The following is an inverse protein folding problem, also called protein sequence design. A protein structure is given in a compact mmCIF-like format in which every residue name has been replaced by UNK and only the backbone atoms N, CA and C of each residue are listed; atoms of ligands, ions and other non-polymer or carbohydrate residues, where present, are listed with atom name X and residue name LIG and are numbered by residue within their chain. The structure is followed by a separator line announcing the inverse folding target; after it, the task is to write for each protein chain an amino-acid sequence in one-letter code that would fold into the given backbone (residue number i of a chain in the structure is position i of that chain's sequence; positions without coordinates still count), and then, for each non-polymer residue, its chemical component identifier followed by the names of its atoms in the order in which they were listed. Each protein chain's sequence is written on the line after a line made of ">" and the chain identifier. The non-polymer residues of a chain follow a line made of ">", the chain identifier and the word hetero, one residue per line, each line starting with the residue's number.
data_IF_355939516949
#
_entry.id   IF_355939516949
#
_cell.length_a   1.000
_cell.length_b   1.000
_cell.length_c   1.000
_cell.angle_alpha   90.00
_cell.angle_beta   90.00
_cell.angle_gamma   90.00
#
_symmetry.space_group_name_H-M   'P 1'
#
loop_
_entity.id
_entity.type
_entity.pdbx_description
1 polymer ?
#
# COMPACT_ATOMS: atom_id res chain seq x y z
N UNK A 1 -24.08 -7.88 39.36
CA UNK A 1 -25.44 -8.37 38.81
C UNK A 1 -25.58 -6.45 37.81
N UNK A 2 -25.75 -6.67 36.62
CA UNK A 2 -25.60 -5.36 36.12
C UNK A 2 -27.28 -5.93 35.22
N UNK A 3 -27.74 -4.45 35.45
CA UNK A 3 -28.94 -4.23 34.93
C UNK A 3 -28.46 -3.72 33.07
N UNK A 4 -29.13 -4.48 32.55
CA UNK A 4 -29.05 -4.17 31.22
C UNK A 4 -30.38 -3.09 31.04
N UNK A 5 -29.83 -1.75 30.69
CA UNK A 5 -30.95 -0.34 30.17
C UNK A 5 -31.34 -1.26 28.95
N UNK A 6 -32.98 -1.70 29.24
CA UNK A 6 -34.13 -1.81 28.00
C UNK A 6 -33.69 -0.24 27.30
N UNK A 7 -33.64 -0.77 25.75
CA UNK A 7 -33.61 0.52 24.79
C UNK A 7 -35.39 1.25 25.04
N UNK A 8 -35.25 2.37 25.11
CA UNK A 8 -36.22 2.99 24.79
C UNK A 8 -36.93 2.71 23.64
N UNK A 9 -38.51 2.53 24.06
CA UNK A 9 -39.10 2.35 23.06
C UNK A 9 -40.14 3.76 22.34
N UNK A 10 -39.10 4.37 21.63
CA UNK A 10 -39.14 5.78 20.96
C UNK A 10 -39.41 5.67 19.87
N UNK A 11 -40.82 5.65 19.46
CA UNK A 11 -41.28 6.23 17.98
C UNK A 11 -40.72 6.02 16.76
N UNK A 12 -40.01 4.39 16.61
CA UNK A 12 -39.81 3.84 15.67
C UNK A 12 -40.46 3.25 14.76
N UNK A 13 -42.01 3.51 15.40
CA UNK A 13 -43.33 3.21 14.28
C UNK A 13 -43.70 4.34 13.28
N UNK A 14 -43.21 5.37 13.08
CA UNK A 14 -43.62 6.16 12.45
C UNK A 14 -42.74 6.62 11.41
N UNK A 15 -41.20 6.20 11.59
CA UNK A 15 -40.47 6.28 10.32
C UNK A 15 -40.55 5.12 9.52
N UNK A 16 -40.65 3.48 9.74
CA UNK A 16 -40.89 2.39 8.96
C UNK A 16 -41.53 2.77 7.75
N UNK A 17 -42.63 3.28 7.77
CA UNK A 17 -43.46 2.91 5.96
C UNK A 17 -42.62 4.74 5.73
N UNK A 18 -42.00 5.37 5.85
CA UNK A 18 -41.59 6.01 4.76
C UNK A 18 -40.10 5.79 4.56
N UNK A 19 -39.44 4.52 5.42
CA UNK A 19 -38.44 3.53 5.42
C UNK A 19 -38.63 3.39 3.62
N UNK A 20 -40.11 2.14 3.82
CA UNK A 20 -40.34 1.25 2.80
C UNK A 20 -40.78 2.24 1.48
N UNK A 21 -41.23 3.21 1.84
CA UNK A 21 -41.80 4.05 0.52
C UNK A 21 -40.19 4.56 -0.45
N UNK A 22 -39.71 5.40 0.27
CA UNK A 22 -37.85 5.56 0.04
C UNK A 22 -37.32 4.20 -0.62
N UNK A 23 -37.49 3.22 0.00
CA UNK A 23 -36.68 1.74 -0.64
C UNK A 23 -37.20 1.60 -2.22
N UNK A 24 -38.32 2.00 -2.56
CA UNK A 24 -38.90 1.66 -3.43
C UNK A 24 -38.33 2.90 -4.96
N UNK A 25 -37.86 3.95 -4.37
CA UNK A 25 -37.21 5.19 -5.02
C UNK A 25 -36.03 5.90 -4.31
N UNK A 26 -34.98 5.45 -3.73
CA UNK A 26 -34.12 5.86 -2.91
C UNK A 26 -33.94 7.11 -3.70
N UNK A 27 -33.04 8.21 -2.73
CA UNK A 27 -32.58 9.67 -2.92
C UNK A 27 -31.16 8.90 -3.45
N UNK A 28 -30.08 10.02 -4.43
CA UNK A 28 -29.35 9.54 -5.13
C UNK A 28 -28.33 9.01 -4.11
N UNK A 29 -28.25 10.10 -2.58
CA UNK A 29 -27.12 9.41 -1.76
C UNK A 29 -27.41 8.05 -1.26
N UNK A 30 -28.31 7.01 -1.37
CA UNK A 30 -28.37 5.54 -1.06
C UNK A 30 -28.60 4.89 -2.20
N UNK A 31 -28.47 5.24 -3.29
CA UNK A 31 -27.95 4.41 -4.67
C UNK A 31 -26.65 4.22 -4.82
N UNK A 32 -26.49 3.30 -5.61
CA UNK A 32 -25.25 2.37 -5.85
C UNK A 32 -24.34 3.31 -6.89
N UNK A 33 -22.87 3.55 -6.36
CA UNK A 33 -21.94 4.32 -6.80
C UNK A 33 -21.03 3.59 -7.71
N UNK A 34 -21.07 3.97 -8.85
CA UNK A 34 -20.49 2.75 -10.21
C UNK A 34 -19.12 3.45 -9.90
N UNK A 35 -18.62 2.38 -10.41
CA UNK A 35 -16.73 2.47 -10.45
C UNK A 35 -16.51 2.59 -11.65
N UNK A 36 -16.05 3.69 -12.19
CA UNK A 36 -15.34 3.88 -13.16
C UNK A 36 -13.90 4.26 -13.52
N UNK A 37 -13.15 3.49 -14.25
CA UNK A 37 -11.89 4.01 -14.80
C UNK A 37 -12.14 4.83 -15.54
N UNK A 38 -11.02 6.14 -15.56
CA UNK A 38 -11.14 7.07 -16.63
C UNK A 38 -10.07 7.39 -17.49
N UNK A 39 -9.85 6.87 -18.46
CA UNK A 39 -9.09 6.89 -19.12
C UNK A 39 -9.17 7.56 -20.43
N UNK A 40 -9.70 9.41 -19.87
CA UNK A 40 -9.92 10.55 -20.38
C UNK A 40 -10.99 10.57 -21.36
N UNK A 41 -11.73 9.65 -21.52
CA UNK A 41 -13.67 9.32 -21.89
C UNK A 41 -14.51 10.36 -21.32
N UNK A 42 -15.67 10.68 -22.57
CA UNK A 42 -16.67 11.12 -21.67
C UNK A 42 -17.36 10.16 -20.80
N UNK A 43 -18.11 10.40 -19.61
CA UNK A 43 -18.69 9.21 -18.59
C UNK A 43 -20.55 9.39 -19.71
N UNK A 44 -21.12 8.37 -19.57
CA UNK A 44 -22.11 8.19 -20.10
C UNK A 44 -23.46 8.48 -19.05
N UNK A 45 -23.14 9.85 -18.59
CA UNK A 45 -23.99 10.23 -17.70
C UNK A 45 -25.41 10.11 -17.04
N UNK A 46 -25.92 10.30 -18.50
CA UNK A 46 -27.83 10.14 -18.74
C UNK A 46 -28.04 8.56 -18.50
N UNK A 47 -26.88 7.76 -19.29
CA UNK A 47 -27.45 6.31 -19.08
C UNK A 47 -27.43 5.90 -17.31
N UNK A 48 -26.49 6.40 -17.15
CA UNK A 48 -26.10 5.88 -15.73
C UNK A 48 -27.19 6.83 -14.63
N UNK A 49 -27.92 7.72 -15.09
CA UNK A 49 -29.17 8.40 -14.13
C UNK A 49 -30.53 7.23 -14.35
N UNK A 50 -30.70 7.10 -15.47
CA UNK A 50 -31.84 6.14 -16.30
C UNK A 50 -31.77 4.62 -15.88
N UNK A 51 -30.71 4.33 -15.22
CA UNK A 51 -29.96 3.41 -14.68
C UNK A 51 -30.18 2.85 -13.22
N UNK A 52 -30.98 4.09 -12.38
CA UNK A 52 -30.99 4.39 -11.49
C UNK A 52 -29.34 4.60 -10.70
N UNK A 53 -28.12 4.54 -10.76
CA UNK A 53 -26.65 5.22 -10.26
C UNK A 53 -27.01 6.01 -9.82
N UNK A 54 -26.47 6.07 -8.39
CA UNK A 54 -26.75 7.50 -7.38
C UNK A 54 -25.49 8.28 -7.69
N UNK A 55 -24.42 8.02 -8.06
CA UNK A 55 -22.72 8.24 -7.98
C UNK A 55 -22.15 7.70 -8.87
N UNK A 56 -20.50 8.26 -8.94
CA UNK A 56 -19.62 7.85 -10.12
C UNK A 56 -18.35 8.11 -9.27
N UNK A 57 -17.69 7.19 -8.65
CA UNK A 57 -16.14 6.87 -8.52
C UNK A 57 -15.20 6.89 -9.80
N UNK A 58 -14.82 8.50 -9.77
CA UNK A 58 -13.84 8.33 -11.11
C UNK A 58 -12.31 8.06 -10.66
N UNK A 59 -11.95 6.62 -10.83
CA UNK A 59 -10.52 6.61 -10.46
C UNK A 59 -9.68 7.04 -11.53
N UNK A 60 -8.76 7.79 -11.82
CA UNK A 60 -7.66 8.03 -12.02
C UNK A 60 -6.54 7.73 -12.05
N UNK A 61 -5.51 7.32 -13.31
CA UNK A 61 -4.44 6.83 -13.09
C UNK A 61 -3.34 7.95 -13.12
N UNK A 62 -2.43 8.41 -12.31
CA UNK A 62 -2.00 9.69 -11.28
C UNK A 62 -0.89 10.00 -12.68
N UNK A 63 -0.47 9.20 -13.45
CA UNK A 63 0.25 9.08 -14.69
C UNK A 63 -0.44 9.67 -16.10
N UNK A 64 -1.71 10.05 -16.07
CA UNK A 64 -2.26 10.84 -17.10
C UNK A 64 -2.90 11.69 -16.62
N UNK A 65 -3.55 12.10 -15.81
CA UNK A 65 -4.37 13.44 -15.27
C UNK A 65 -3.11 14.48 -15.07
N UNK A 66 -1.74 14.03 -13.74
CA UNK A 66 -0.87 14.73 -13.39
C UNK A 66 0.12 15.69 -14.29
N UNK A 67 -0.09 14.88 -15.60
CA UNK A 67 1.40 15.09 -16.67
C UNK A 67 0.46 16.21 -18.12
N UNK A 68 -1.10 15.59 -17.88
CA UNK A 68 -1.67 16.19 -19.20
C UNK A 68 -2.59 17.49 -18.86
N UNK A 69 -2.94 18.45 -19.46
CA UNK A 69 -3.95 19.59 -19.21
C UNK A 69 -5.23 19.20 -19.99
N UNK A 70 -4.96 18.33 -20.89
CA UNK A 70 -6.32 17.59 -21.60
C UNK A 70 -7.05 16.50 -20.46
N UNK A 71 -6.11 15.64 -20.59
CA UNK A 71 -6.52 14.47 -19.09
C UNK A 71 -7.47 15.12 -17.95
N UNK A 72 -6.98 16.22 -17.31
CA UNK A 72 -7.29 16.85 -16.25
C UNK A 72 -8.69 17.90 -17.07
N UNK A 73 -8.52 18.58 -18.32
CA UNK A 73 -9.81 18.94 -18.18
C UNK A 73 -10.96 18.34 -18.83
N UNK A 74 -10.81 16.96 -18.71
CA UNK A 74 -11.55 16.25 -19.44
C UNK A 74 -12.15 15.51 -17.86
N UNK A 75 -10.78 15.03 -17.16
CA UNK A 75 -11.55 15.15 -15.26
C UNK A 75 -12.56 16.15 -15.17
N UNK A 76 -12.49 17.51 -15.19
CA UNK A 76 -13.47 18.39 -14.63
C UNK A 76 -14.85 18.19 -15.68
N UNK A 77 -14.54 18.12 -17.01
CA UNK A 77 -15.89 17.96 -17.92
C UNK A 77 -16.40 16.50 -17.23
N UNK A 78 -15.74 15.45 -16.92
CA UNK A 78 -16.57 14.25 -16.23
C UNK A 78 -18.04 14.65 -15.10
N UNK A 79 -17.12 15.50 -13.87
CA UNK A 79 -17.63 16.44 -12.84
C UNK A 79 -18.64 16.92 -13.00
N UNK A 80 -18.47 18.03 -14.23
CA UNK A 80 -19.38 18.64 -14.10
C UNK A 80 -20.50 18.20 -14.54
N UNK A 81 -20.19 17.14 -15.73
CA UNK A 81 -21.26 16.36 -16.10
C UNK A 81 -22.11 15.34 -15.39
N UNK A 82 -21.73 14.71 -14.79
CA UNK A 82 -22.21 13.67 -13.67
C UNK A 82 -22.98 14.86 -12.56
N UNK A 83 -22.25 15.92 -12.09
CA UNK A 83 -23.16 16.76 -11.03
C UNK A 83 -24.73 17.56 -11.88
N UNK A 84 -24.40 17.80 -13.29
CA UNK A 84 -25.16 18.36 -13.81
C UNK A 84 -26.44 17.21 -14.11
N UNK A 85 -26.30 15.69 -13.93
CA UNK A 85 -27.03 14.63 -14.23
C UNK A 85 -27.50 14.43 -12.63
N UNK A 86 -27.29 15.19 -11.41
CA UNK A 86 -27.63 14.73 -10.00
C UNK A 86 -27.01 13.48 -9.75
N UNK A 87 -25.93 13.11 -9.95
CA UNK A 87 -24.72 12.10 -9.54
C UNK A 87 -23.80 12.78 -8.34
N UNK A 88 -23.91 11.82 -7.73
CA UNK A 88 -22.53 11.94 -6.83
C UNK A 88 -21.02 11.95 -7.57
N UNK A 89 -19.99 12.48 -6.75
CA UNK A 89 -18.77 12.57 -7.32
C UNK A 89 -18.05 12.26 -6.22
N UNK A 90 -17.38 10.57 -6.54
CA UNK A 90 -16.22 10.27 -5.48
C UNK A 90 -15.04 10.49 -6.89
N UNK A 91 -13.86 10.50 -5.98
CA UNK A 91 -12.36 10.69 -6.74
C UNK A 91 -11.63 9.51 -6.09
N UNK A 92 -11.26 8.88 -6.84
CA UNK A 92 -10.08 7.81 -6.56
C UNK A 92 -9.25 7.79 -7.05
N UNK A 93 -7.96 7.81 -6.20
CA UNK A 93 -6.71 8.61 -6.95
C UNK A 93 -5.70 7.44 -6.53
N UNK A 94 -5.19 6.51 -7.49
CA UNK A 94 -4.22 5.18 -7.49
C UNK A 94 -3.43 4.99 -8.66
N UNK A 95 -2.61 4.87 -8.76
CA UNK A 95 -1.36 4.28 -9.60
C UNK A 95 -0.51 3.69 -8.97
N UNK A 96 -1.11 2.68 -8.45
CA UNK A 96 -0.05 1.59 -7.38
C UNK A 96 -0.58 1.67 -6.13
N UNK A 97 -1.36 0.76 -5.25
CA UNK A 97 -1.91 1.08 -4.01
C UNK A 97 -0.55 0.80 -2.54
N UNK A 98 -0.42 2.09 -2.00
CA UNK A 98 -1.26 3.46 -1.70
C UNK A 98 -0.63 4.55 -3.02
N UNK A 99 -1.70 5.56 -3.58
CA UNK A 99 -1.10 6.78 -4.43
C UNK A 99 -0.19 7.48 -4.24
N UNK A 100 1.09 7.16 -3.12
CA UNK A 100 1.63 8.21 -2.54
C UNK A 100 3.25 8.81 -3.63
N UNK A 101 3.04 7.83 -4.82
CA UNK A 101 3.81 8.24 -5.83
C UNK A 101 3.81 9.36 -6.93
N UNK A 102 2.46 9.95 -7.05
CA UNK A 102 1.96 11.04 -7.82
C UNK A 102 2.07 10.79 -9.67
N UNK A 103 2.53 9.67 -9.99
CA UNK A 103 2.59 9.28 -11.28
C UNK A 103 4.15 8.98 -11.40
N UNK A 104 5.00 9.60 -10.54
CA UNK A 104 6.19 9.18 -9.95
C UNK A 104 6.87 10.85 -10.07
N UNK A 105 5.94 11.65 -10.28
CA UNK A 105 6.47 12.99 -9.94
C UNK A 105 7.08 13.44 -9.05
N UNK A 106 6.89 12.93 -7.94
CA UNK A 106 7.92 13.08 -6.51
C UNK A 106 9.11 12.97 -6.38
N UNK A 107 9.44 11.79 -6.97
CA UNK A 107 10.85 10.83 -6.96
C UNK A 107 11.47 11.14 -8.55
N UNK A 108 10.68 12.27 -9.60
CA UNK A 108 11.47 12.78 -10.68
C UNK A 108 12.60 13.81 -10.30
N UNK A 109 11.06 14.91 -9.13
CA UNK A 109 11.69 16.16 -8.54
C UNK A 109 12.95 15.55 -7.84
N UNK A 110 13.02 14.65 -7.00
CA UNK A 110 14.17 14.48 -5.57
C UNK A 110 14.05 12.93 -5.68
N UNK A 111 15.19 12.49 -6.06
CA UNK A 111 15.19 10.97 -5.57
C UNK A 111 15.28 10.66 -4.30
N UNK A 112 15.76 11.54 -3.69
CA UNK A 112 16.16 11.49 -2.07
C UNK A 112 14.78 11.23 -1.48
N UNK A 113 13.19 11.12 -1.92
CA UNK A 113 12.09 10.74 -2.13
C UNK A 113 11.47 9.02 -2.00
N UNK A 114 12.62 8.70 -2.46
CA UNK A 114 12.30 7.18 -3.06
C UNK A 114 12.16 6.37 -2.10
N UNK A 115 11.30 5.75 -2.07
CA UNK A 115 10.77 4.54 -0.81
C UNK A 115 12.04 3.61 -0.56
N UNK A 116 12.56 3.84 0.60
CA UNK A 116 13.24 2.29 0.85
C UNK A 116 12.94 1.27 2.05
N UNK A 117 13.09 -0.08 1.95
CA UNK A 117 12.98 -0.73 2.80
C UNK A 117 13.91 -1.51 3.28
N UNK A 118 14.08 -2.43 4.31
CA UNK A 118 15.05 -2.89 5.14
C UNK A 118 15.07 -4.58 4.50
N UNK A 119 16.02 -5.23 3.80
CA UNK A 119 15.54 -6.51 3.44
C UNK A 119 16.62 -7.31 4.74
N UNK A 120 16.31 -8.70 5.03
CA UNK A 120 17.20 -9.27 5.90
C UNK A 120 18.35 -10.02 4.24
N UNK A 121 19.67 -10.01 5.35
CA UNK A 121 20.58 -11.19 4.19
C UNK A 121 21.40 -12.03 4.99
N UNK A 122 21.26 -13.61 4.68
CA UNK A 122 21.39 -14.18 5.74
C UNK A 122 22.90 -14.99 5.16
N UNK A 123 23.68 -15.47 6.05
CA UNK A 123 25.01 -16.17 5.31
C UNK A 123 25.22 -17.29 6.63
N UNK A 124 24.98 -18.47 6.41
CA UNK A 124 24.69 -19.87 6.90
C UNK A 124 26.35 -20.09 7.44
N UNK A 125 26.72 -20.80 8.35
CA UNK A 125 28.74 -21.60 8.96
C UNK A 125 28.32 -22.16 9.94
N UNK A 126 30.01 -22.65 10.00
CA UNK A 126 30.31 -23.14 11.44
C UNK A 126 31.37 -23.15 11.63
N UNK A 127 31.85 -22.90 12.99
CA UNK A 127 32.65 -22.93 13.54
C UNK A 127 33.37 -21.68 13.85
N UNK A 128 34.80 -21.65 14.51
CA UNK A 128 35.16 -19.84 14.75
C UNK A 128 35.91 -19.88 13.49
N UNK A 129 36.30 -18.37 13.81
CA UNK A 129 36.99 -17.62 12.77
C UNK A 129 36.39 -16.21 11.51
N UNK A 130 37.07 -15.73 10.65
CA UNK A 130 36.24 -14.47 10.55
C UNK A 130 35.23 -15.01 9.21
N UNK A 131 34.29 -14.10 9.61
CA UNK A 131 33.14 -14.09 8.90
C UNK A 131 33.24 -12.84 7.96
N UNK A 132 32.79 -12.70 6.57
CA UNK A 132 32.53 -11.91 5.86
C UNK A 132 31.04 -12.11 5.56
N UNK A 133 30.49 -11.10 4.91
CA UNK A 133 29.62 -10.91 4.49
C UNK A 133 29.35 -9.30 3.70
N UNK A 134 29.63 -9.31 2.26
CA UNK A 134 29.48 -8.30 1.28
C UNK A 134 28.56 -7.93 0.87
N UNK A 135 28.24 -6.46 0.67
CA UNK A 135 27.02 -5.85 0.62
C UNK A 135 26.58 -6.10 -0.89
N UNK A 136 25.56 -6.41 -1.17
CA UNK A 136 24.09 -7.10 -2.78
C UNK A 136 24.58 -6.06 -3.25
N UNK A 137 24.71 -6.12 -4.40
CA UNK A 137 24.96 -5.09 -5.54
C UNK A 137 23.23 -4.25 -5.65
N UNK A 138 22.48 -4.69 -4.87
CA UNK A 138 21.02 -4.23 -5.12
C UNK A 138 20.81 -3.37 -4.03
N UNK A 139 21.56 -3.58 -2.97
CA UNK A 139 21.27 -2.57 -1.36
C UNK A 139 22.09 -1.43 -1.56
N UNK A 140 21.67 -0.30 -0.62
CA UNK A 140 22.81 0.95 -0.35
C UNK A 140 23.75 0.30 0.52
N UNK A 141 23.13 0.12 1.50
CA UNK A 141 24.35 -0.20 2.24
C UNK A 141 23.66 -1.26 3.86
N UNK A 142 24.48 -1.50 4.41
CA UNK A 142 24.35 -2.32 5.81
C UNK A 142 23.98 -1.28 6.93
N UNK A 143 22.99 -1.78 7.72
CA UNK A 143 22.37 -0.32 8.50
C UNK A 143 22.76 -0.91 9.78
N UNK A 144 22.35 -2.73 9.96
CA UNK A 144 22.15 -3.44 11.41
C UNK A 144 22.90 -5.07 10.97
N UNK A 145 22.99 -5.62 12.01
CA UNK A 145 23.85 -6.70 11.51
C UNK A 145 24.01 -7.73 13.17
N UNK A 146 23.51 -9.13 13.43
CA UNK A 146 23.53 -9.81 14.26
C UNK A 146 24.29 -11.63 14.09
N UNK A 147 25.11 -11.84 14.89
CA UNK A 147 25.41 -13.30 14.03
C UNK A 147 24.81 -14.33 15.64
N UNK A 148 23.93 -14.96 15.49
CA UNK A 148 23.16 -15.99 15.73
C UNK A 148 23.35 -17.60 16.23
N UNK A 149 23.72 -17.95 17.07
CA UNK A 149 24.06 -19.98 16.96
C UNK A 149 22.75 -20.30 16.56
N UNK A 150 23.10 -21.68 16.08
CA UNK A 150 21.82 -22.20 15.67
C UNK A 150 21.67 -23.32 16.12
N UNK A 151 20.42 -23.95 17.13
CA UNK A 151 20.29 -25.30 17.57
C UNK A 151 19.24 -25.68 17.05
N UNK A 152 19.16 -27.38 16.65
CA UNK A 152 17.76 -27.72 16.08
C UNK A 152 17.32 -27.20 14.37
N UNK A 153 18.17 -26.27 14.12
CA UNK A 153 18.10 -26.31 12.75
C UNK A 153 17.88 -24.62 12.37
N UNK A 154 17.46 -23.78 13.84
CA UNK A 154 17.03 -22.66 13.91
C UNK A 154 17.63 -21.82 14.16
N UNK A 155 17.92 -20.44 14.30
CA UNK A 155 18.80 -19.59 14.80
C UNK A 155 18.23 -18.99 16.38
N UNK A 156 19.10 -18.92 17.46
CA UNK A 156 18.54 -19.15 19.04
C UNK A 156 18.57 -17.07 19.14
N UNK A 157 17.57 -16.69 18.52
CA UNK A 157 17.64 -14.76 18.34
C UNK A 157 17.88 -14.38 20.40
N UNK A 158 17.55 -15.34 21.02
CA UNK A 158 18.04 -14.11 22.80
C UNK A 158 19.73 -14.25 22.83
N UNK A 159 20.34 -14.99 22.00
CA UNK A 159 22.01 -15.45 22.16
C UNK A 159 22.70 -14.51 21.21
N UNK A 160 22.25 -14.08 20.08
CA UNK A 160 22.66 -13.49 19.32
C UNK A 160 23.74 -12.31 19.58
N UNK A 161 24.83 -12.39 19.03
CA UNK A 161 26.52 -11.60 19.16
C UNK A 161 25.86 -10.19 17.97
N UNK A 162 26.83 -9.48 18.35
CA UNK A 162 26.64 -7.90 17.64
C UNK A 162 27.77 -8.12 16.24
N UNK A 163 27.55 -7.84 15.36
CA UNK A 163 28.40 -8.06 14.35
C UNK A 163 28.58 -6.36 14.00
N UNK A 164 30.35 -6.27 13.27
CA UNK A 164 30.63 -5.13 13.16
C UNK A 164 30.01 -4.54 11.68
N UNK A 165 29.25 -3.69 11.00
CA UNK A 165 28.45 -3.28 10.50
C UNK A 165 29.54 -2.29 9.54
N UNK A 166 30.14 -2.25 8.41
CA UNK A 166 30.17 -0.68 7.55
C UNK A 166 28.90 -1.12 6.24
N UNK A 167 29.07 -0.03 5.01
CA UNK A 167 27.83 0.45 4.50
C UNK A 167 27.89 -0.81 3.69
N UNK A 168 29.29 -1.17 3.43
CA UNK A 168 29.53 -1.83 2.43
C UNK A 168 29.79 -3.77 2.83
N UNK A 169 29.75 -3.43 3.90
CA UNK A 169 29.80 -5.15 4.51
C UNK A 169 29.74 -5.37 5.66
N UNK A 170 29.29 -6.81 6.38
CA UNK A 170 29.29 -6.75 7.60
C UNK A 170 30.48 -7.58 7.89
N UNK A 171 30.86 -7.66 9.35
CA UNK A 171 32.20 -8.18 9.70
C UNK A 171 31.80 -9.36 10.39
N UNK A 172 32.21 -10.53 11.45
CA UNK A 172 32.13 -11.31 12.62
C UNK A 172 32.75 -11.95 12.81
N UNK A 173 33.01 -12.58 13.83
CA UNK A 173 33.96 -14.10 14.46
C UNK A 173 32.65 -14.59 14.49
N UNK A 174 32.90 -15.88 14.18
CA UNK A 174 32.12 -17.07 13.73
C UNK A 174 32.12 -18.26 15.25
N UNK A 175 30.95 -18.99 15.41
CA UNK A 175 31.23 -19.49 16.75
C UNK A 175 31.47 -20.84 16.44
N UNK A 176 31.67 -21.40 17.66
CA UNK A 176 32.23 -22.73 18.21
C UNK A 176 31.47 -23.92 17.13
N UNK A 177 29.83 -23.61 17.23
CA UNK A 177 29.15 -24.58 16.79
C UNK A 177 28.85 -23.64 15.66
N UNK A 178 27.44 -24.52 14.65
CA UNK A 178 26.70 -23.72 13.45
C UNK A 178 26.11 -22.16 14.18
N UNK A 179 26.15 -21.53 13.21
CA UNK A 179 25.87 -19.95 13.11
C UNK A 179 24.37 -19.72 11.70
N UNK A 180 24.08 -18.63 12.13
CA UNK A 180 23.51 -18.07 10.78
C UNK A 180 24.13 -16.06 11.16
N UNK A 181 24.59 -15.43 10.17
CA UNK A 181 24.24 -14.38 10.02
C UNK A 181 23.54 -13.43 9.71
N UNK A 182 23.04 -12.59 10.17
CA UNK A 182 21.87 -11.68 9.32
C UNK A 182 22.41 -10.12 9.43
N UNK A 183 22.62 -9.84 8.48
CA UNK A 183 22.69 -8.55 8.06
C UNK A 183 21.31 -7.86 7.25
N UNK A 184 21.09 -6.80 8.07
CA UNK A 184 19.88 -6.06 6.99
C UNK A 184 20.73 -4.45 6.49
N UNK A 185 19.87 -5.14 5.16
CA UNK A 185 20.26 -3.80 3.95
C UNK A 185 19.48 -2.92 3.87
N UNK A 186 19.54 -1.33 3.57
CA UNK A 186 18.57 -0.97 3.25
C UNK A 186 18.65 -0.85 1.50
N UNK A 187 17.41 -0.90 0.79
CA UNK A 187 17.61 -1.04 -0.37
C UNK A 187 16.07 -0.07 -1.19
N UNK A 188 16.41 0.22 -2.25
CA UNK A 188 15.00 1.47 -2.89
C UNK A 188 14.40 -0.05 -3.11
N UNK A 189 12.82 0.56 -2.27
CA UNK A 189 11.89 -0.33 -2.66
C UNK A 189 11.25 -0.02 -3.90
N UNK A 190 11.47 -0.41 -5.58
CA UNK A 190 11.04 -0.14 -6.99
C UNK A 190 9.32 -0.89 -6.98
N UNK A 191 9.32 -1.57 -6.29
CA UNK A 191 7.35 -1.89 -6.60
C UNK A 191 6.77 -1.49 -5.91
N UNK A 192 6.77 -0.15 -5.62
CA UNK A 192 5.72 0.38 -4.90
C UNK A 192 5.54 0.11 -3.59
N UNK A 193 4.45 0.77 -2.95
CA UNK A 193 3.82 0.50 -1.28
C UNK A 193 2.79 -0.67 -1.53
N UNK A 194 2.46 -1.29 -2.39
CA UNK A 194 2.19 -2.35 -2.47
C UNK A 194 2.57 -3.61 -1.58
N UNK A 195 1.46 -3.51 -0.09
CA UNK A 195 1.91 -4.58 1.00
C UNK A 195 2.37 -6.30 0.26
N UNK A 196 2.81 -6.30 -0.97
CA UNK A 196 3.75 -7.41 -1.47
C UNK A 196 4.91 -7.44 -0.63
N UNK A 197 5.12 -8.62 0.08
CA UNK A 197 6.01 -8.90 0.36
C UNK A 197 7.22 -9.78 -0.19
N UNK A 198 6.92 -9.71 -1.38
CA UNK A 198 7.90 -9.63 -2.35
C UNK A 198 8.56 -8.52 -2.92
N UNK A 199 9.42 -8.29 -2.94
CA UNK A 199 10.44 -6.85 -3.58
C UNK A 199 10.86 -7.75 -4.74
N UNK A 200 10.56 -7.22 -5.73
CA UNK A 200 10.76 -8.22 -6.86
C UNK A 200 12.33 -7.64 -7.40
N UNK A 201 13.37 -9.03 -7.08
CA UNK A 201 14.66 -8.89 -7.80
C UNK A 201 15.29 -9.41 -6.76
N UNK A 202 14.60 -9.76 -5.08
CA UNK A 202 15.69 -10.02 -4.21
C UNK A 202 15.03 -11.37 -4.37
N UNK A 203 15.38 -12.34 -4.70
CA UNK A 203 15.47 -13.79 -5.36
C UNK A 203 16.61 -14.03 -4.11
N UNK A 204 15.74 -14.81 -3.00
CA UNK A 204 16.23 -15.50 -1.73
C UNK A 204 17.37 -16.66 -2.74
N UNK A 205 18.98 -16.58 -2.77
CA UNK A 205 19.69 -17.18 -2.84
C UNK A 205 19.75 -18.24 -1.73
#
# INVERSE_FOLDING_TARGET
>A
MHAAAEPAAGSAGSEWPKIVAAFASPPAEFRLIQYGTHDGAALPVARMAEAGIGGVMLFMQSNGYLRSDDAWRNLEANIHAARAAGLQVWLGDDNGYPSGMAGGLVVEADPAFESRGLVAVTQDGAGPGPVRLDRPAWAEAFVHARLYPVVDGRPALDEGQPAAVHPDRVEAEGLAGPWRLFGFACAINREGTQASTTVAGFATT
#
